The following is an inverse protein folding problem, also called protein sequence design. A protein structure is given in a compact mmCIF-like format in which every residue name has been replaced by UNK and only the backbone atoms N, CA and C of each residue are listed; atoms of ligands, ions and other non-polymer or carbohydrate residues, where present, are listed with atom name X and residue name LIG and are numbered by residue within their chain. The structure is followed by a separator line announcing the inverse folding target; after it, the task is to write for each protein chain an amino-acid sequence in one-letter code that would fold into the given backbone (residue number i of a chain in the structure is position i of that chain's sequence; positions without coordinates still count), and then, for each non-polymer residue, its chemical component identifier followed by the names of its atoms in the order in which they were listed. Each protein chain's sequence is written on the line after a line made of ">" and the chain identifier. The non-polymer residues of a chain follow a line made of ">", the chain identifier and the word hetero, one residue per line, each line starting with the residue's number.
data_IF_466696563226
#
_entry.id   IF_466696563226
#
_cell.length_a   1.000
_cell.length_b   1.000
_cell.length_c   1.000
_cell.angle_alpha   90.00
_cell.angle_beta   90.00
_cell.angle_gamma   90.00
#
_symmetry.space_group_name_H-M   'P 1'
#
loop_
_entity.id
_entity.type
_entity.pdbx_description
1 polymer ?
#
# COMPACT_ATOMS: atom_id res chain seq x y z
N UNK A 1 -22.84 -2.59 2.92
CA UNK A 1 -21.22 -2.02 1.76
C UNK A 1 -21.16 -3.93 1.84
N UNK A 2 -20.56 -3.95 0.57
CA UNK A 2 -20.16 -5.45 0.27
C UNK A 2 -18.44 -5.78 1.41
N UNK A 3 -18.43 -6.67 1.73
CA UNK A 3 -17.41 -7.13 2.72
C UNK A 3 -16.42 -7.72 1.76
N UNK A 4 -14.53 -7.42 1.68
CA UNK A 4 -13.89 -7.19 1.00
C UNK A 4 -12.93 -7.59 1.89
N UNK A 5 -11.91 -8.28 1.69
CA UNK A 5 -10.35 -8.51 1.93
C UNK A 5 -9.45 -7.47 1.57
N UNK A 6 -8.19 -7.04 2.06
CA UNK A 6 -7.32 -6.27 1.50
C UNK A 6 -6.99 -6.08 0.14
N UNK A 7 -6.70 -7.40 0.05
CA UNK A 7 -6.32 -7.76 -1.32
C UNK A 7 -7.04 -7.43 -2.75
N UNK A 8 -8.47 -7.71 -1.87
CA UNK A 8 -9.91 -7.23 -3.08
C UNK A 8 -10.43 -5.56 -2.57
N UNK A 9 -9.85 -4.96 -1.88
CA UNK A 9 -9.69 -3.30 -1.67
C UNK A 9 -8.67 -2.63 -2.18
N UNK A 10 -8.20 -3.47 -2.63
CA UNK A 10 -6.24 -3.17 -3.50
C UNK A 10 -6.37 -2.71 -4.18
N UNK A 11 -6.96 -4.10 -5.25
CA UNK A 11 -7.74 -4.46 -6.02
C UNK A 11 -9.12 -3.77 -6.94
N UNK A 12 -9.75 -3.46 -5.78
CA UNK A 12 -10.87 -2.28 -6.30
C UNK A 12 -10.49 -0.68 -6.20
N UNK A 13 -9.45 -0.33 -5.45
CA UNK A 13 -8.96 0.68 -5.46
C UNK A 13 -7.93 1.22 -6.77
N UNK A 14 -7.05 0.25 -7.48
CA UNK A 14 -6.90 0.18 -8.67
C UNK A 14 -7.79 -0.15 -10.03
N UNK A 15 -9.07 -0.82 -9.34
CA UNK A 15 -9.90 -0.63 -10.54
C UNK A 15 -10.87 0.76 -10.71
N UNK A 16 -11.01 1.19 -9.80
CA UNK A 16 -11.79 2.36 -9.76
C UNK A 16 -10.91 3.67 -10.23
N UNK A 17 -10.11 3.57 -9.77
CA UNK A 17 -8.68 5.09 -10.28
C UNK A 17 -8.23 4.56 -12.07
N UNK A 18 -8.39 3.46 -12.37
CA UNK A 18 -8.40 3.18 -13.87
C UNK A 18 -9.73 3.42 -14.71
N UNK A 19 -10.11 3.19 -14.08
CA UNK A 19 -11.46 3.28 -14.64
C UNK A 19 -12.14 5.15 -15.07
N UNK A 20 -11.39 5.69 -14.13
CA UNK A 20 -11.85 6.98 -13.78
C UNK A 20 -11.05 8.03 -14.37
N UNK A 21 -9.80 7.50 -14.75
CA UNK A 21 -8.24 8.67 -15.22
C UNK A 21 -7.95 7.59 -16.01
N UNK A 22 -7.43 7.92 -17.35
CA UNK A 22 -6.68 7.17 -18.46
C UNK A 22 -5.74 6.83 -18.26
N UNK A 23 -4.90 8.18 -17.13
CA UNK A 23 -3.24 8.20 -17.28
C UNK A 23 -2.82 7.20 -16.31
N UNK A 24 -3.68 6.55 -15.68
CA UNK A 24 -3.33 5.54 -14.21
C UNK A 24 -2.89 4.43 -15.10
N UNK A 25 -1.62 3.51 -14.93
CA UNK A 25 -1.23 2.42 -15.30
C UNK A 25 -0.53 1.74 -14.20
N UNK A 26 -0.82 0.53 -14.63
CA UNK A 26 -0.53 -0.63 -13.19
C UNK A 26 0.38 -1.81 -13.73
N UNK A 27 1.40 -1.55 -13.31
CA UNK A 27 2.49 -2.38 -14.17
C UNK A 27 3.71 -2.70 -12.54
N UNK A 28 4.05 -3.90 -12.68
CA UNK A 28 5.04 -4.81 -12.01
C UNK A 28 5.38 -6.36 -12.61
N UNK A 29 5.77 -7.11 -12.09
CA UNK A 29 6.44 -8.75 -11.90
C UNK A 29 5.30 -9.08 -11.94
N UNK A 30 4.62 -10.22 -13.15
CA UNK A 30 3.51 -10.66 -12.79
C UNK A 30 1.96 -10.22 -12.90
N UNK A 31 2.24 -9.13 -12.50
CA UNK A 31 1.03 -7.82 -12.39
C UNK A 31 -0.07 -7.54 -13.30
N UNK A 32 0.41 -8.43 -14.68
CA UNK A 32 -0.70 -8.65 -15.79
C UNK A 32 -1.60 -9.56 -15.96
N UNK A 33 -1.05 -10.90 -16.83
CA UNK A 33 -1.82 -11.47 -17.22
C UNK A 33 -2.50 -12.74 -15.75
N UNK A 34 -1.24 -12.76 -15.05
CA UNK A 34 -1.42 -13.69 -13.63
C UNK A 34 -2.43 -13.00 -12.46
N UNK A 35 -1.83 -11.76 -12.47
CA UNK A 35 -2.95 -10.72 -11.64
C UNK A 35 -2.86 -10.50 -10.13
N UNK A 36 -0.88 -10.40 -10.29
CA UNK A 36 0.38 -10.44 -8.94
C UNK A 36 0.05 -11.77 -8.06
N UNK A 37 0.95 -12.02 -8.11
CA UNK A 37 1.37 -13.13 -6.78
C UNK A 37 0.41 -12.98 -5.28
N UNK A 38 -0.22 -12.30 -5.23
CA UNK A 38 -0.81 -11.67 -4.02
C UNK A 38 -2.84 -11.95 -4.24
N UNK A 39 -2.79 -11.62 -5.92
CA UNK A 39 -3.95 -11.09 -6.12
C UNK A 39 -4.20 -10.25 -6.30
N UNK A 40 -3.64 -9.05 -5.92
CA UNK A 40 -4.11 -7.53 -5.94
C UNK A 40 -4.31 -7.44 -7.53
N UNK A 41 -3.95 -7.45 -8.73
CA UNK A 41 -4.25 -6.95 -9.81
C UNK A 41 -5.03 -7.57 -10.68
N UNK A 42 -5.93 -9.11 -9.63
CA UNK A 42 -6.50 -9.93 -11.31
C UNK A 42 -7.56 -9.09 -11.69
N UNK A 43 -7.51 -9.66 -13.09
CA UNK A 43 -8.14 -9.32 -14.05
C UNK A 43 -8.19 -8.00 -14.71
N UNK A 44 -7.27 -6.73 -13.83
CA UNK A 44 -7.54 -5.50 -14.03
C UNK A 44 -7.14 -5.94 -15.85
N UNK A 45 -6.22 -6.37 -16.01
CA UNK A 45 -5.40 -6.95 -17.89
C UNK A 45 -6.42 -6.86 -18.71
N UNK A 46 -7.37 -8.00 -18.05
CA UNK A 46 -8.55 -8.64 -18.81
C UNK A 46 -9.81 -6.89 -19.52
N UNK A 47 -9.83 -6.03 -18.73
CA UNK A 47 -10.63 -5.46 -18.26
C UNK A 47 -10.21 -4.16 -18.72
N UNK A 48 -8.91 -3.78 -18.89
CA UNK A 48 -7.87 -2.38 -19.54
C UNK A 48 -7.11 -2.52 -20.08
N UNK A 49 -6.80 -3.86 -20.75
CA UNK A 49 -5.56 -4.12 -21.98
C UNK A 49 -4.33 -4.16 -21.26
N UNK A 50 -3.68 -4.47 -22.45
CA UNK A 50 -2.15 -4.50 -22.19
C UNK A 50 -1.57 -3.28 -21.84
N UNK A 51 -1.46 -2.21 -22.66
CA UNK A 51 -1.24 -0.84 -22.30
C UNK A 51 -1.82 -0.36 -20.66
N UNK A 52 -3.01 -0.73 -20.44
CA UNK A 52 -3.09 -0.38 -18.92
C UNK A 52 -2.85 -1.07 -17.75
N UNK A 53 -2.37 -2.38 -17.88
CA UNK A 53 -2.37 -3.53 -16.77
C UNK A 53 -1.08 -4.40 -17.33
N UNK A 54 -0.13 -4.60 -17.10
CA UNK A 54 0.84 -5.45 -17.94
C UNK A 54 2.23 -6.13 -16.50
N UNK A 55 2.79 -7.13 -17.62
CA UNK A 55 3.80 -7.41 -17.09
C UNK A 55 4.75 -7.10 -16.94
N UNK A 56 6.25 -6.44 -16.20
CA UNK A 56 7.56 -6.21 -16.39
C UNK A 56 8.62 -7.27 -15.81
N UNK A 57 9.77 -6.91 -16.77
CA UNK A 57 10.60 -8.00 -16.47
C UNK A 57 10.89 -7.17 -14.80
N UNK A 58 11.93 -8.32 -14.34
CA UNK A 58 12.47 -8.69 -13.08
C UNK A 58 13.50 -7.74 -12.63
N UNK A 59 13.40 -6.66 -12.80
CA UNK A 59 14.39 -5.24 -12.54
C UNK A 59 14.07 -4.12 -11.84
N UNK A 60 13.35 -4.11 -10.55
CA UNK A 60 12.93 -2.87 -10.11
C UNK A 60 13.38 -1.53 -10.08
N UNK A 61 14.89 -1.64 -10.52
CA UNK A 61 15.26 0.22 -10.90
C UNK A 61 14.13 0.53 -12.44
N UNK A 62 14.32 -0.40 -13.46
CA UNK A 62 13.86 -0.39 -14.52
C UNK A 62 12.07 -0.03 -13.89
N UNK A 63 11.65 -0.63 -13.25
CA UNK A 63 10.12 -0.36 -13.51
C UNK A 63 9.66 0.90 -12.98
N UNK A 64 10.47 1.62 -11.64
CA UNK A 64 10.43 2.91 -11.05
C UNK A 64 11.87 3.55 -12.37
N UNK A 65 11.94 3.39 -12.84
CA UNK A 65 12.96 4.54 -13.30
C UNK A 65 11.94 4.76 -14.85
N UNK A 66 11.31 3.98 -15.53
CA UNK A 66 10.38 3.66 -16.41
C UNK A 66 8.73 4.44 -16.13
N UNK A 67 8.70 4.45 -15.15
CA UNK A 67 7.22 4.90 -14.00
C UNK A 67 7.47 6.42 -13.78
N UNK A 68 8.87 7.03 -13.48
CA UNK A 68 9.40 8.25 -13.09
C UNK A 68 9.67 8.83 -14.71
N UNK A 69 9.96 8.38 -15.94
CA UNK A 69 9.85 8.98 -17.09
C UNK A 69 8.23 8.80 -17.00
N UNK A 70 7.41 7.86 -17.33
CA UNK A 70 5.68 8.02 -17.77
C UNK A 70 5.44 9.29 -16.92
N UNK A 71 5.76 9.63 -15.72
CA UNK A 71 5.14 10.39 -14.92
C UNK A 71 5.60 11.72 -15.47
N UNK A 72 6.59 12.21 -15.35
CA UNK A 72 7.30 13.18 -16.53
C UNK A 72 6.95 13.82 -17.56
N UNK A 73 6.17 12.56 -18.19
CA UNK A 73 5.57 12.79 -19.33
C UNK A 73 3.82 13.13 -19.65
N UNK A 74 3.34 12.57 -17.94
CA UNK A 74 2.16 13.09 -17.19
C UNK A 74 1.01 12.17 -17.57
N UNK A 75 1.31 10.92 -17.23
CA UNK A 75 1.14 9.62 -16.44
C UNK A 75 0.75 9.54 -15.52
N UNK A 76 0.06 8.34 -14.60
CA UNK A 76 -0.14 8.34 -13.15
C UNK A 76 0.10 7.04 -13.03
N UNK A 77 1.59 6.54 -12.61
CA UNK A 77 1.81 4.76 -12.59
C UNK A 77 1.81 4.75 -11.20
N UNK A 78 1.13 3.81 -11.04
CA UNK A 78 0.85 2.42 -9.92
C UNK A 78 1.66 1.30 -10.20
N UNK A 79 2.86 1.25 -9.59
CA UNK A 79 3.51 0.21 -10.38
C UNK A 79 3.62 -1.02 -8.98
N UNK A 80 3.70 -1.83 -9.15
CA UNK A 80 4.33 -3.35 -7.91
C UNK A 80 5.78 -3.53 -7.70
N UNK A 81 6.24 -3.01 -6.13
CA UNK A 81 7.58 -4.45 -6.64
C UNK A 81 7.17 -5.14 -5.45
N UNK A 82 7.12 -6.12 -5.96
CA UNK A 82 6.56 -8.14 -5.48
C UNK A 82 6.67 -8.12 -3.95
N UNK A 83 7.89 -7.47 -3.26
CA UNK A 83 8.20 -8.12 -1.27
C UNK A 83 8.86 -6.74 -1.66
N UNK A 84 8.78 -6.09 -0.40
CA UNK A 84 9.50 -4.84 -0.12
C UNK A 84 10.86 -5.22 0.62
N UNK A 85 11.11 -6.04 0.71
CA UNK A 85 12.13 -6.22 0.97
C UNK A 85 13.09 -6.76 -0.77
N UNK A 86 12.59 -6.33 -1.14
CA UNK A 86 13.25 -6.45 -2.79
C UNK A 86 13.31 -4.97 -3.44
N UNK A 87 13.31 -4.02 -2.82
CA UNK A 87 13.02 -2.66 -2.97
C UNK A 87 14.58 -2.36 -3.52
N UNK A 88 15.43 -2.99 -2.74
CA UNK A 88 16.82 -1.96 -2.83
C UNK A 88 17.62 -1.63 -4.40
N UNK A 89 17.04 -2.62 -5.48
CA UNK A 89 17.74 -1.97 -6.67
C UNK A 89 17.14 -0.67 -6.95
N UNK A 90 15.57 -0.77 -6.78
CA UNK A 90 15.36 1.07 -7.15
C UNK A 90 15.49 2.07 -6.07
N UNK A 91 16.16 1.34 -4.49
CA UNK A 91 16.48 2.78 -4.34
C UNK A 91 17.01 4.08 -4.28
N UNK A 92 17.79 3.42 -5.57
CA UNK A 92 18.62 5.19 -6.31
C UNK A 92 17.17 5.74 -7.31
N UNK A 93 16.71 5.23 -7.90
CA UNK A 93 15.80 6.11 -8.67
C UNK A 93 14.62 6.59 -7.52
N UNK A 94 14.21 5.77 -6.34
CA UNK A 94 12.93 6.17 -5.33
C UNK A 94 13.73 8.05 -4.91
N UNK A 95 14.58 7.73 -4.34
CA UNK A 95 15.97 8.03 -3.14
C UNK A 95 16.04 10.06 -3.94
N UNK A 96 16.77 9.93 -5.11
CA UNK A 96 17.58 10.75 -6.07
C UNK A 96 16.97 10.94 -7.31
N UNK A 97 15.86 10.64 -7.12
CA UNK A 97 14.67 11.02 -8.68
C UNK A 97 13.73 11.18 -8.41
N UNK A 98 12.89 9.92 -7.22
CA UNK A 98 11.52 10.43 -8.25
C UNK A 98 11.06 11.51 -6.74
N UNK A 99 11.77 11.18 -5.73
CA UNK A 99 11.66 12.57 -4.23
C UNK A 99 12.04 13.78 -4.91
N UNK A 100 13.09 14.06 -5.82
CA UNK A 100 13.60 15.31 -6.14
C UNK A 100 13.30 15.63 -7.65
N UNK A 101 12.77 15.13 -8.25
CA UNK A 101 12.03 15.47 -9.48
C UNK A 101 11.09 16.52 -9.40
N UNK A 102 10.51 17.06 -8.27
CA UNK A 102 9.73 18.34 -8.51
C UNK A 102 10.50 19.71 -8.35
N UNK A 103 11.36 19.28 -7.18
CA UNK A 103 12.46 20.09 -6.49
C UNK A 103 13.71 20.65 -7.45
N UNK A 104 14.07 19.43 -8.40
CA UNK A 104 15.41 19.82 -9.30
C UNK A 104 14.98 20.39 -9.91
N UNK A 105 14.04 20.80 -10.74
CA UNK A 105 13.04 20.77 -11.53
C UNK A 105 12.39 22.34 -11.63
N UNK A 106 12.26 22.69 -10.39
CA UNK A 106 11.47 24.02 -9.85
C UNK A 106 9.83 23.71 -10.61
N UNK A 107 9.55 22.81 -10.28
CA UNK A 107 8.34 22.46 -10.62
C UNK A 107 7.32 21.66 -12.46
N UNK A 108 8.81 22.28 -13.19
CA UNK A 108 8.84 21.99 -14.87
C UNK A 108 8.10 20.45 -14.59
N UNK A 109 8.72 19.12 -14.03
CA UNK A 109 8.37 18.14 -14.11
C UNK A 109 8.31 17.51 -12.76
N UNK A 110 6.83 16.88 -12.49
CA UNK A 110 6.56 16.48 -11.16
C UNK A 110 6.40 14.47 -10.98
N UNK A 111 6.33 14.15 -9.85
CA UNK A 111 6.27 12.48 -9.82
C UNK A 111 5.04 11.75 -9.34
N UNK A 112 3.90 12.26 -9.82
CA UNK A 112 2.91 11.06 -9.46
C UNK A 112 2.89 9.83 -9.70
N UNK A 113 3.33 9.42 -8.85
CA UNK A 113 3.78 7.80 -8.67
C UNK A 113 3.83 6.62 -7.41
N UNK A 114 2.85 5.88 -7.47
CA UNK A 114 2.80 4.98 -6.65
C UNK A 114 3.12 3.93 -6.58
N UNK A 115 4.11 3.54 -5.63
CA UNK A 115 5.06 2.33 -5.40
C UNK A 115 4.26 1.31 -4.47
N UNK A 116 3.73 0.49 -4.80
CA UNK A 116 3.09 -0.25 -3.56
C UNK A 116 4.31 -1.58 -3.70
N UNK A 117 4.56 -1.86 -2.20
CA UNK A 117 5.21 -3.27 -1.60
C UNK A 117 4.51 -3.95 -0.41
N UNK A 118 4.02 -5.13 -1.10
CA UNK A 118 3.82 -6.01 0.39
C UNK A 118 5.36 -5.82 1.57
N UNK A 119 4.86 -5.91 2.29
CA UNK A 119 5.91 -5.54 3.89
C UNK A 119 5.33 -6.07 4.85
N UNK A 120 6.23 -6.19 5.84
CA UNK A 120 5.49 -6.70 7.46
C UNK A 120 6.01 -8.55 7.44
N UNK A 121 5.93 -8.95 8.54
CA UNK A 121 6.10 -10.26 9.30
C UNK A 121 5.47 -11.04 9.81
N UNK A 122 5.61 -11.98 10.68
CA UNK A 122 4.44 -13.11 11.12
C UNK A 122 3.94 -14.03 9.93
N UNK A 123 4.78 -14.34 9.20
CA UNK A 123 4.39 -14.86 7.81
C UNK A 123 5.28 -16.33 7.74
N UNK A 124 6.29 -16.74 8.03
CA UNK A 124 7.61 -17.46 8.03
C UNK A 124 8.67 -17.19 6.86
N UNK A 125 8.25 -15.92 6.52
CA UNK A 125 8.46 -15.52 5.58
C UNK A 125 10.38 -15.40 5.43
N UNK A 126 11.08 -15.24 6.37
CA UNK A 126 12.46 -14.93 7.00
C UNK A 126 13.06 -13.85 6.69
N UNK A 127 14.42 -13.58 6.06
CA UNK A 127 15.13 -12.79 5.47
C UNK A 127 14.66 -11.31 4.75
N UNK A 128 14.11 -12.49 3.79
CA UNK A 128 14.07 -11.44 2.78
C UNK A 128 12.26 -11.84 2.15
N UNK A 129 11.46 -11.78 2.90
CA UNK A 129 9.94 -12.37 2.95
C UNK A 129 9.39 -11.13 3.76
N UNK A 130 9.69 -10.33 4.62
CA UNK A 130 9.20 -10.08 5.78
C UNK A 130 10.05 -8.46 6.53
N UNK A 131 10.99 -8.05 5.87
CA UNK A 131 11.23 -6.96 6.06
C UNK A 131 10.00 -5.97 6.27
N UNK A 132 10.44 -4.54 7.43
CA UNK A 132 9.59 -3.50 7.55
C UNK A 132 10.93 -2.29 7.08
N UNK A 133 10.49 -1.85 5.77
CA UNK A 133 12.02 -0.78 5.08
C UNK A 133 11.75 0.37 5.75
N UNK A 134 10.48 0.77 6.44
CA UNK A 134 9.42 1.93 5.97
C UNK A 134 10.58 3.39 6.35
N UNK A 135 11.46 2.84 7.53
CA UNK A 135 12.12 4.01 7.91
C UNK A 135 13.42 4.59 6.96
N UNK A 136 13.55 3.36 5.93
CA UNK A 136 14.45 3.71 4.37
C UNK A 136 14.03 4.91 3.97
N UNK A 137 12.59 4.90 3.70
CA UNK A 137 11.54 6.12 3.01
C UNK A 137 11.28 7.45 4.11
N UNK A 138 10.85 7.01 4.85
CA UNK A 138 10.22 8.32 5.60
C UNK A 138 11.80 9.26 5.79
N UNK A 139 13.10 8.78 6.04
CA UNK A 139 14.17 9.79 5.80
C UNK A 139 14.28 10.44 4.94
N UNK A 140 13.69 10.24 3.80
CA UNK A 140 13.62 10.62 2.27
C UNK A 140 12.84 11.69 1.89
N UNK A 141 13.21 13.12 2.33
CA UNK A 141 12.55 14.54 2.00
C UNK A 141 11.91 14.68 0.60
N UNK A 142 10.60 14.46 0.03
CA UNK A 142 9.91 14.44 -1.30
C UNK A 142 9.08 13.42 -1.36
N UNK A 143 9.35 12.80 -0.50
CA UNK A 143 8.87 10.84 -0.33
C UNK A 143 7.21 10.60 0.60
N UNK A 144 6.24 10.46 0.12
CA UNK A 144 4.96 10.09 1.05
C UNK A 144 5.11 8.62 1.68
N UNK A 145 4.98 8.39 2.59
CA UNK A 145 5.13 7.02 3.27
C UNK A 145 3.60 6.72 3.61
N UNK A 146 3.17 5.70 3.34
CA UNK A 146 1.67 5.24 4.12
C UNK A 146 1.72 3.58 4.05
N UNK A 147 1.19 3.14 4.68
CA UNK A 147 0.85 1.82 5.70
C UNK A 147 -0.78 1.84 5.83
N UNK A 148 -1.53 1.04 5.13
CA UNK A 148 -2.66 1.01 5.90
C UNK A 148 -2.84 -0.38 6.83
N UNK A 149 -4.25 -0.69 7.63
CA UNK A 149 -4.02 -1.56 8.91
C UNK A 149 -5.63 -2.32 8.40
N UNK A 150 -6.10 -1.49 7.27
CA UNK A 150 -7.95 -2.28 7.20
C UNK A 150 -8.34 -2.60 5.90
N UNK A 151 -9.14 -2.79 5.06
CA UNK A 151 -9.46 -3.45 3.70
C UNK A 151 -10.13 -1.84 3.47
N UNK A 152 -11.20 -0.87 4.50
CA UNK A 152 -11.47 0.73 4.11
C UNK A 152 -10.76 1.22 3.66
N UNK A 153 -9.27 1.29 4.64
CA UNK A 153 -8.48 1.96 4.86
C UNK A 153 -7.65 2.03 3.73
N UNK A 154 -7.16 0.67 3.16
CA UNK A 154 -6.18 0.25 1.94
C UNK A 154 -6.48 1.22 0.68
N UNK A 155 -8.35 0.71 0.40
CA UNK A 155 -8.51 1.24 -0.57
C UNK A 155 -9.17 2.61 -0.46
N UNK A 156 -8.70 3.30 0.10
CA UNK A 156 -9.24 4.72 -0.01
C UNK A 156 -7.93 5.45 0.43
N UNK A 157 -6.74 4.83 1.65
CA UNK A 157 -5.70 5.64 1.19
C UNK A 157 -4.94 5.39 0.20
N UNK A 158 -5.09 3.96 -0.53
CA UNK A 158 -4.41 3.79 -2.26
C UNK A 158 -4.62 5.10 -3.69
N UNK A 159 -6.59 4.96 -3.45
CA UNK A 159 -7.02 5.77 -4.32
C UNK A 159 -6.32 7.43 -4.00
N UNK A 160 -6.63 8.00 -2.88
CA UNK A 160 -5.46 9.25 -2.34
C UNK A 160 -4.51 9.35 -3.12
N UNK A 161 -3.36 8.10 -2.92
CA UNK A 161 -2.34 8.16 -3.04
C UNK A 161 -1.95 8.32 -4.57
N UNK A 162 -2.83 7.73 -5.33
CA UNK A 162 -2.90 7.70 -7.02
C UNK A 162 -3.48 8.95 -7.51
N UNK A 163 -4.37 9.63 -6.63
CA UNK A 163 -4.73 11.08 -6.86
C UNK A 163 -3.53 12.06 -6.42
N UNK A 164 -2.53 11.50 -5.53
CA UNK A 164 -1.58 12.71 -5.12
C UNK A 164 -0.68 13.16 -6.05
N UNK A 165 0.10 14.81 -6.24
CA UNK A 165 0.76 14.74 -7.39
C UNK A 165 2.21 14.70 -6.68
N UNK A 166 2.90 14.04 -5.41
CA UNK A 166 3.23 13.22 -5.04
C UNK A 166 4.07 11.95 -5.00
N UNK A 167 5.39 11.34 -5.18
CA UNK A 167 5.45 10.02 -5.00
C UNK A 167 5.14 9.82 -3.81
N UNK A 168 4.30 8.69 -3.84
CA UNK A 168 4.05 7.39 -2.81
C UNK A 168 4.35 6.22 -2.70
N UNK A 169 5.24 6.16 -1.53
CA UNK A 169 5.47 4.48 -1.24
C UNK A 169 4.44 3.96 -0.17
N UNK A 170 3.58 2.85 -0.84
CA UNK A 170 2.51 2.21 -0.42
C UNK A 170 2.36 1.01 0.00
N UNK A 171 2.94 0.70 0.92
CA UNK A 171 3.43 -0.19 2.47
C UNK A 171 2.61 -1.59 2.63
N UNK A 172 2.02 -2.07 2.35
CA UNK A 172 1.01 -3.28 2.10
C UNK A 172 1.38 -4.68 3.16
N UNK A 173 0.50 -5.00 4.53
CA UNK A 173 1.21 -5.66 5.04
C UNK A 173 0.73 -6.70 4.91
N UNK A 174 1.48 -7.81 4.19
CA UNK A 174 1.02 -9.27 3.49
C UNK A 174 0.63 -9.95 4.89
N UNK A 175 0.51 -9.50 6.13
CA UNK A 175 -0.18 -10.03 7.23
C UNK A 175 -1.36 -9.90 7.52
N UNK A 176 -1.83 -8.85 6.90
CA UNK A 176 -3.02 -8.59 6.73
C UNK A 176 -4.12 -8.58 5.91
N UNK A 177 -3.60 -9.14 4.38
CA UNK A 177 -3.93 -9.32 3.42
C UNK A 177 -5.64 -10.19 3.41
N UNK A 178 -5.69 -11.68 4.11
CA UNK A 178 -6.68 -12.47 4.36
C UNK A 178 -7.68 -12.03 5.69
N UNK A 179 -7.13 -11.27 6.55
CA UNK A 179 -7.61 -10.81 8.01
C UNK A 179 -6.86 -9.92 8.98
N UNK A 180 -7.24 -9.75 9.71
CA UNK A 180 -6.85 -9.24 11.21
C UNK A 180 -5.77 -9.80 11.75
N UNK A 181 -4.82 -9.85 12.33
CA UNK A 181 -4.15 -10.73 13.08
C UNK A 181 -3.39 -10.15 14.18
N UNK A 182 -3.73 -10.67 15.36
CA UNK A 182 -3.10 -9.87 16.70
C UNK A 182 -2.16 -10.40 17.20
N UNK A 183 -0.97 -11.44 16.92
CA UNK A 183 0.22 -11.60 17.37
C UNK A 183 -0.12 -13.44 17.79
N UNK A 184 -1.31 -13.93 17.93
CA UNK A 184 -1.72 -15.28 18.47
C UNK A 184 -1.41 -16.34 17.08
N UNK A 185 -0.49 -17.48 17.19
CA UNK A 185 -0.59 -18.22 16.30
C UNK A 185 -0.99 -19.47 16.47
N UNK A 186 -0.93 -19.62 18.35
CA UNK A 186 -1.89 -20.51 18.85
C UNK A 186 -3.53 -20.36 18.17
N UNK A 187 -4.12 -19.07 17.78
CA UNK A 187 -5.94 -19.22 17.34
C UNK A 187 -5.68 -19.13 15.92
N UNK A 188 -6.95 -19.47 15.26
CA UNK A 188 -7.19 -19.98 13.85
C UNK A 188 -7.03 -18.09 13.80
N UNK A 189 -6.78 -17.80 12.31
CA UNK A 189 -6.51 -16.36 11.94
C UNK A 189 -8.53 -16.31 11.46
N UNK A 190 -8.85 -14.99 12.31
CA UNK A 190 -10.21 -14.54 11.65
C UNK A 190 -10.27 -13.84 10.36
N UNK A 191 -11.11 -14.03 9.08
CA UNK A 191 -11.02 -13.74 7.90
C UNK A 191 -12.06 -12.04 8.11
N UNK A 192 -11.26 -11.05 7.23
CA UNK A 192 -12.22 -9.84 6.89
C UNK A 192 -13.60 -9.79 6.66
N UNK A 193 -14.40 -11.37 6.08
CA UNK A 193 -15.91 -11.63 5.79
C UNK A 193 -16.57 -10.97 7.52
N UNK A 194 -15.83 -11.39 8.62
CA UNK A 194 -16.05 -11.44 9.93
C UNK A 194 -15.70 -10.22 10.68
N UNK A 195 -14.62 -9.28 10.34
CA UNK A 195 -14.42 -7.97 10.70
C UNK A 195 -15.73 -6.56 10.50
N UNK A 196 -15.30 -5.84 11.46
CA UNK A 196 -16.36 -4.53 11.03
C UNK A 196 -15.85 -3.73 9.63
N UNK A 197 -14.52 -3.58 9.81
CA UNK A 197 -13.06 -2.76 9.18
C UNK A 197 -13.23 -3.57 7.49
N UNK A 198 -13.77 -4.92 7.83
CA UNK A 198 -13.59 -5.47 5.90
C UNK A 198 -15.00 -5.44 5.14
N UNK A 199 -15.89 -3.78 6.22
CA UNK A 199 -16.80 -3.65 5.08
C UNK A 199 -15.83 -2.21 3.89
N UNK A 200 -16.15 -2.37 2.81
CA UNK A 200 -15.79 -1.51 1.66
C UNK A 200 -16.75 -0.65 0.76
N UNK A 201 -17.46 0.29 1.04
CA UNK A 201 -17.76 0.94 -0.18
C UNK A 201 -17.22 0.52 -2.01
N UNK A 202 -18.53 0.68 -2.48
CA UNK A 202 -18.41 0.47 -3.91
C UNK A 202 -17.98 1.67 -4.29
N UNK A 203 -17.19 1.91 -5.47
CA UNK A 203 -17.02 3.58 -6.41
C UNK A 203 -15.78 3.57 -5.84
N UNK A 204 -15.78 5.21 -6.04
CA UNK A 204 -14.54 6.11 -5.58
C UNK A 204 -15.41 6.67 -3.74
N UNK A 205 -14.26 6.47 -3.02
CA UNK A 205 -13.92 7.40 -2.24
C UNK A 205 -12.23 8.20 -1.82
N UNK A 206 -12.14 8.36 -0.41
CA UNK A 206 -10.78 8.57 -0.29
C UNK A 206 -10.44 8.72 1.22
N UNK A 207 -9.33 8.25 1.60
CA UNK A 207 -8.78 8.77 2.95
C UNK A 207 -7.79 9.42 3.43
N UNK A 208 -8.14 11.17 3.84
CA UNK A 208 -7.08 11.69 3.46
C UNK A 208 -5.72 11.14 4.36
N UNK A 209 -4.69 11.80 3.25
CA UNK A 209 -3.22 11.27 3.35
C UNK A 209 -2.73 12.04 4.85
N UNK A 210 -1.98 11.59 5.19
CA UNK A 210 -1.26 12.29 6.82
C UNK A 210 -2.16 12.71 7.85
N UNK A 211 -3.55 11.58 8.12
CA UNK A 211 -4.72 12.07 9.08
C UNK A 211 -4.44 10.47 9.32
N UNK A 212 -4.10 10.61 10.86
CA UNK A 212 -4.41 8.79 11.80
C UNK A 212 -5.66 8.97 11.80
N UNK A 213 -6.15 8.03 12.83
CA UNK A 213 -7.27 7.46 13.28
C UNK A 213 -7.09 6.72 14.66
N UNK A 214 -8.01 7.07 15.53
CA UNK A 214 -7.96 6.34 16.77
C UNK A 214 -8.75 5.39 16.60
N UNK A 215 -7.88 3.87 17.17
CA UNK A 215 -8.55 2.85 16.68
C UNK A 215 -9.47 2.23 17.67
N UNK A 216 -8.83 3.03 18.87
CA UNK A 216 -9.68 3.09 20.14
C UNK A 216 -9.44 3.85 21.12
N UNK A 217 -10.29 4.33 21.85
CA UNK A 217 -10.37 5.41 22.62
C UNK A 217 -9.90 5.02 24.16
N UNK A 218 -9.19 6.10 24.86
CA UNK A 218 -8.63 5.89 25.84
C UNK A 218 -7.61 6.64 26.70
N UNK A 219 -7.35 6.83 27.83
CA UNK A 219 -6.72 7.72 28.62
C UNK A 219 -5.71 7.58 29.37
N UNK A 220 -5.65 6.70 29.67
CA UNK A 220 -3.72 5.91 30.66
C UNK A 220 -2.89 6.25 30.16
N UNK A 221 -2.76 6.11 28.65
CA UNK A 221 -1.58 6.00 27.50
C UNK A 221 -1.99 5.61 26.50
N UNK A 222 -1.06 6.50 25.58
CA UNK A 222 -1.01 6.93 24.13
C UNK A 222 -0.17 5.59 23.53
N UNK A 223 -0.82 4.38 22.40
CA UNK A 223 -0.42 3.78 21.58
C UNK A 223 0.18 4.40 20.09
N UNK A 224 1.16 4.11 19.50
CA UNK A 224 1.22 4.77 18.24
C UNK A 224 1.50 3.19 17.66
N UNK A 225 0.74 2.96 16.61
CA UNK A 225 1.17 1.96 15.74
C UNK A 225 0.34 1.91 14.27
N UNK A 226 0.77 0.83 13.41
CA UNK A 226 0.59 1.03 11.63
C UNK A 226 0.87 -0.52 12.00
N UNK A 227 -0.61 -0.73 10.27
CA UNK A 227 -0.52 -2.02 10.00
C UNK A 227 -0.68 -2.87 11.05
N UNK A 228 0.07 -4.54 10.90
CA UNK A 228 0.02 -4.95 11.76
C UNK A 228 -0.61 -4.96 13.39
N UNK A 229 0.77 -3.62 13.69
CA UNK A 229 1.10 -3.66 15.56
C UNK A 229 -0.50 -2.82 15.69
N UNK A 230 -1.56 -2.68 15.27
CA UNK A 230 -2.69 -1.81 15.60
C UNK A 230 -3.48 -3.28 16.29
N UNK A 231 -3.39 -4.06 15.32
CA UNK A 231 -4.36 -5.46 15.86
C UNK A 231 -3.42 -6.23 17.28
N UNK A 232 -2.21 -6.04 16.96
CA UNK A 232 -1.05 -6.39 18.36
C UNK A 232 -1.36 -5.72 19.65
N UNK A 233 -1.79 -4.25 19.68
CA UNK A 233 -2.01 -3.48 20.46
C UNK A 233 -3.37 -3.77 20.94
N UNK A 234 -4.42 -3.59 20.12
CA UNK A 234 -5.31 -3.90 20.65
C UNK A 234 -5.80 -5.47 21.13
N UNK A 235 -5.40 -6.52 21.33
CA UNK A 235 -5.25 -7.20 21.34
C UNK A 235 -4.45 -7.30 23.29
N UNK A 236 -3.23 -6.65 23.28
CA UNK A 236 -2.46 -6.25 24.06
C UNK A 236 -3.40 -5.36 25.47
N UNK A 237 -3.86 -4.79 25.05
CA UNK A 237 -4.83 -3.69 25.51
C UNK A 237 -6.23 -4.46 26.69
N UNK A 238 -6.84 -5.22 25.55
CA UNK A 238 -7.85 -6.48 26.10
C UNK A 238 -7.21 -7.23 26.89
N UNK A 239 -6.20 -7.78 27.26
CA UNK A 239 -5.24 -9.00 27.78
C UNK A 239 -5.00 -8.25 29.06
N UNK A 240 -4.36 -6.79 29.27
CA UNK A 240 -3.75 -6.23 30.36
C UNK A 240 -4.75 -5.37 30.96
N UNK A 241 -5.81 -5.00 30.56
CA UNK A 241 -6.96 -4.25 30.84
C UNK A 241 -6.88 -2.38 30.84
N UNK A 242 -5.45 -2.07 30.30
CA UNK A 242 -5.30 -0.94 30.71
C UNK A 242 -5.52 -0.33 29.48
N UNK A 243 -6.54 0.88 29.89
CA UNK A 243 -7.38 2.37 28.93
C UNK A 243 -5.94 2.53 28.16
N UNK A 244 -5.50 2.38 27.36
CA UNK A 244 -4.86 2.73 26.23
C UNK A 244 -5.42 3.30 24.91
N UNK A 245 -5.32 4.54 24.97
CA UNK A 245 -5.75 4.99 22.96
C UNK A 245 -4.65 4.96 22.23
N UNK A 246 -4.98 3.87 21.06
CA UNK A 246 -4.77 3.26 20.09
C UNK A 246 -4.72 4.38 18.69
N UNK A 247 -3.62 4.67 18.29
CA UNK A 247 -3.58 5.88 17.08
C UNK A 247 -2.71 5.03 15.66
N UNK A 248 -3.37 4.65 15.22
CA UNK A 248 -3.19 4.15 13.53
C UNK A 248 -2.99 5.14 12.79
#
# INVERSE_FOLDING_TARGET
>A
MPRRTMIEAIRDAMDVSMGRDEKVVVFGEDVGFFGGVFRCTQGLQAKYGKSRCFDAPINESGIVGSAIGMAAYGLKPCVEIQFADYMYPAYDQLTQEAARLRYRSNGDFTCPIVVRMPTGGGIFGGQTHSQSPEALFTHVSGLKTVVPSNPHDAKGLLIAAIEDPDPVIFLEPKRLYNGPFDGHHDRPVTPWSKHELGEVADGHYTVPLGKAAIRRAGSALTVLAYGTMVYVAQAAVEETGIDAEIID
#
